data_IF_698694678362
#
_entry.id   IF_698694678362
#
_cell.length_a   1.000
_cell.length_b   1.000
_cell.length_c   1.000
_cell.angle_alpha   90.00
_cell.angle_beta   90.00
_cell.angle_gamma   90.00
#
_symmetry.space_group_name_H-M   'P 1'
#
loop_
_entity.id
_entity.type
_entity.pdbx_description
1 polymer ?
#
# COMPACT_ATOMS: atom_id res chain seq x y z
N UNK A 1 6.68 3.16 12.32
CA UNK A 1 8.00 2.52 12.79
C UNK A 1 7.09 1.30 12.23
N UNK A 2 7.84 0.43 11.34
CA UNK A 2 7.41 -0.75 10.87
C UNK A 2 6.87 -2.05 12.00
N UNK A 3 5.73 -2.51 12.33
CA UNK A 3 5.34 -3.47 13.30
C UNK A 3 4.96 -4.46 12.13
N UNK A 4 5.52 -5.63 12.51
CA UNK A 4 4.86 -6.73 11.95
C UNK A 4 3.54 -7.12 12.69
N UNK A 5 2.69 -7.47 11.99
CA UNK A 5 1.84 -8.08 12.77
C UNK A 5 0.95 -9.65 12.57
N UNK A 6 1.71 -10.47 11.85
CA UNK A 6 1.71 -11.67 11.45
C UNK A 6 2.74 -12.42 10.44
N UNK A 7 3.39 -13.09 10.82
CA UNK A 7 3.62 -14.45 9.50
C UNK A 7 2.42 -15.18 9.04
N UNK A 8 2.13 -14.86 7.76
CA UNK A 8 1.41 -15.59 7.17
C UNK A 8 1.43 -17.10 6.69
N UNK A 9 3.16 -17.13 6.21
CA UNK A 9 3.61 -18.63 5.73
C UNK A 9 5.01 -18.45 5.54
N UNK A 10 5.95 -19.01 5.55
CA UNK A 10 7.25 -18.96 5.27
C UNK A 10 7.59 -18.10 4.09
N UNK A 11 8.40 -16.76 4.33
CA UNK A 11 9.17 -15.65 3.90
C UNK A 11 7.64 -14.88 3.25
N UNK A 12 6.71 -14.96 3.91
CA UNK A 12 5.49 -14.02 3.60
C UNK A 12 5.13 -13.48 5.07
N UNK A 13 5.26 -12.40 5.01
CA UNK A 13 4.75 -11.15 6.51
C UNK A 13 3.64 -10.10 6.23
N UNK A 14 2.96 -10.08 7.12
CA UNK A 14 2.49 -8.84 7.27
C UNK A 14 2.83 -7.73 8.12
N UNK A 15 2.91 -6.67 7.45
CA UNK A 15 3.26 -5.55 8.32
C UNK A 15 2.37 -4.12 8.20
N UNK A 16 2.56 -3.92 9.48
CA UNK A 16 1.75 -1.87 8.73
C UNK A 16 2.77 -1.00 9.66
N UNK A 17 2.82 0.03 9.02
CA UNK A 17 3.60 1.43 9.73
C UNK A 17 2.72 2.34 10.19
N UNK A 18 3.35 2.30 11.82
CA UNK A 18 2.07 2.60 13.02
C UNK A 18 1.86 4.43 12.50
N UNK A 19 2.58 5.12 12.09
CA UNK A 19 2.46 6.58 11.40
C UNK A 19 1.39 6.49 10.51
N UNK A 20 1.82 6.01 9.56
CA UNK A 20 0.50 6.00 7.93
C UNK A 20 -0.41 5.39 8.61
N UNK A 21 -0.75 4.18 8.86
CA UNK A 21 -1.59 3.31 8.85
C UNK A 21 -1.55 2.23 7.48
N UNK A 22 -0.77 2.43 6.77
CA UNK A 22 -0.81 2.06 5.47
C UNK A 22 -0.18 0.04 6.05
N UNK A 23 -0.98 -0.84 5.57
CA UNK A 23 -0.91 -2.10 5.79
C UNK A 23 0.16 -2.48 4.48
N UNK A 24 0.52 -3.72 4.17
CA UNK A 24 1.56 -4.57 3.35
C UNK A 24 1.83 -5.96 3.67
N UNK A 25 1.89 -6.77 2.85
CA UNK A 25 2.42 -8.35 2.91
C UNK A 25 3.59 -7.98 2.40
N UNK A 26 4.68 -8.36 3.10
CA UNK A 26 5.97 -8.59 2.36
C UNK A 26 5.99 -10.16 1.60
N UNK A 27 6.50 -10.60 0.32
CA UNK A 27 6.17 -12.26 -0.02
C UNK A 27 7.60 -12.14 -0.21
N UNK A 28 8.73 -12.54 0.29
CA UNK A 28 10.00 -12.60 -0.36
C UNK A 28 10.80 -13.86 -0.89
N UNK A 29 9.32 -14.65 -1.26
CA UNK A 29 9.76 -15.61 -2.39
C UNK A 29 9.80 -15.12 -3.81
N UNK A 30 8.88 -13.97 -3.77
CA UNK A 30 9.01 -13.90 -5.14
C UNK A 30 9.36 -11.95 -5.30
N UNK A 31 9.85 -11.23 -3.91
CA UNK A 31 10.69 -9.89 -3.58
C UNK A 31 9.20 -9.04 -3.75
N UNK A 32 8.26 -9.32 -3.67
CA UNK A 32 7.40 -8.21 -4.04
C UNK A 32 6.47 -8.41 -3.22
N UNK A 33 5.76 -6.64 -2.76
CA UNK A 33 4.44 -6.55 -1.98
C UNK A 33 3.10 -6.35 -1.84
N UNK A 34 2.26 -6.92 -1.07
CA UNK A 34 1.33 -6.51 -1.92
C UNK A 34 0.34 -5.35 -1.18
N UNK A 35 -0.42 -4.35 -1.48
CA UNK A 35 -1.35 -3.37 -0.80
C UNK A 35 -2.59 -2.68 -1.00
N UNK A 36 -3.02 -2.48 -0.28
CA UNK A 36 -4.50 -1.70 -0.85
C UNK A 36 -4.28 -0.72 -2.03
N UNK A 37 -3.58 -0.14 -1.93
CA UNK A 37 -3.40 1.27 -2.99
C UNK A 37 -2.22 1.06 -3.81
N UNK A 38 -2.37 1.99 -5.09
CA UNK A 38 -1.22 1.91 -5.75
C UNK A 38 -0.45 2.97 -5.11
N UNK A 39 1.21 2.55 -5.72
CA UNK A 39 1.95 2.89 -4.89
C UNK A 39 2.91 3.50 -6.47
N UNK A 40 4.51 4.57 -5.98
CA UNK A 40 4.88 4.83 -7.34
C UNK A 40 6.23 4.80 -5.97
N UNK A 41 7.44 4.50 -6.23
CA UNK A 41 8.53 4.85 -5.61
C UNK A 41 9.08 6.17 -5.05
N UNK A 42 9.41 6.41 -4.01
CA UNK A 42 9.84 7.70 -3.03
C UNK A 42 10.01 8.65 -4.06
N UNK A 43 11.09 8.13 -5.43
CA UNK A 43 11.74 8.82 -6.08
C UNK A 43 10.99 9.66 -7.12
N UNK A 44 9.89 9.19 -7.05
CA UNK A 44 8.70 9.53 -8.47
C UNK A 44 8.22 10.29 -8.37
N UNK A 45 6.65 11.07 -9.25
CA UNK A 45 6.68 12.02 -9.03
C UNK A 45 5.12 12.38 -8.87
N UNK A 46 4.22 12.69 -8.25
CA UNK A 46 3.15 12.79 -7.73
C UNK A 46 2.05 13.72 -8.76
N UNK A 47 3.21 14.58 -8.78
CA UNK A 47 2.60 15.78 -9.43
C UNK A 47 2.01 15.39 -10.81
N UNK A 48 3.58 14.59 -11.85
CA UNK A 48 3.25 13.68 -12.85
C UNK A 48 2.27 12.91 -12.71
N UNK A 49 1.85 12.03 -12.19
CA UNK A 49 1.10 11.32 -12.03
C UNK A 49 -0.25 12.10 -11.82
N UNK A 50 -0.95 12.93 -11.59
CA UNK A 50 -1.81 13.93 -11.43
C UNK A 50 -1.87 14.44 -12.67
N UNK A 51 -0.57 14.89 -13.68
CA UNK A 51 -0.55 15.77 -14.34
C UNK A 51 -0.59 14.82 -16.35
N UNK A 52 -0.60 13.66 -15.64
CA UNK A 52 -0.74 12.69 -16.83
C UNK A 52 -2.20 12.08 -16.93
N UNK A 53 -2.99 12.18 -15.79
CA UNK A 53 -3.73 11.66 -15.55
C UNK A 53 -3.41 9.81 -14.95
N UNK A 54 -3.29 10.06 -14.29
CA UNK A 54 -2.72 8.55 -13.77
C UNK A 54 -3.54 8.58 -12.27
N UNK A 55 -3.50 9.32 -11.80
CA UNK A 55 -4.36 10.08 -10.37
C UNK A 55 -4.68 10.99 -10.01
N UNK A 56 -6.05 10.71 -9.58
CA UNK A 56 -6.90 11.87 -9.62
C UNK A 56 -6.72 13.07 -9.22
N UNK A 57 -6.34 14.34 -9.58
CA UNK A 57 -5.85 15.51 -9.21
C UNK A 57 -5.72 16.08 -8.07
N UNK A 58 -6.97 16.28 -7.16
CA UNK A 58 -6.97 16.34 -5.58
C UNK A 58 -6.82 14.70 -4.77
N UNK A 59 -6.15 13.92 -5.05
CA UNK A 59 -5.64 12.26 -4.84
C UNK A 59 -4.55 12.79 -3.60
N UNK A 60 -5.34 12.09 -2.21
CA UNK A 60 -4.21 12.51 -1.28
C UNK A 60 -3.27 10.98 -1.33
N UNK A 61 -1.69 11.39 -1.13
CA UNK A 61 -0.36 10.97 -1.31
C UNK A 61 0.13 10.62 -0.34
N UNK A 62 0.79 9.67 0.37
CA UNK A 62 1.14 9.06 1.68
C UNK A 62 2.45 8.35 1.35
N UNK A 63 3.83 9.18 1.91
CA UNK A 63 5.00 8.51 2.05
C UNK A 63 5.11 7.56 2.89
N UNK A 64 5.35 6.41 2.44
CA UNK A 64 5.74 5.32 3.31
C UNK A 64 6.81 4.00 3.07
N UNK A 65 7.97 4.03 3.38
CA UNK A 65 8.82 2.89 3.35
C UNK A 65 9.42 2.83 2.05
N UNK A 66 9.76 4.05 1.42
CA UNK A 66 10.21 4.36 0.02
C UNK A 66 9.22 4.19 -0.74
N UNK A 67 8.26 4.12 -0.77
CA UNK A 67 6.87 4.34 -2.20
C UNK A 67 6.19 5.99 -1.45
N UNK A 68 5.38 5.96 -2.56
CA UNK A 68 4.30 6.89 -2.31
C UNK A 68 3.27 6.62 -2.76
N UNK A 69 1.60 6.24 -1.81
CA UNK A 69 1.04 5.57 -2.09
C UNK A 69 0.08 6.63 -1.92
N UNK A 70 -1.09 6.25 -3.29
CA UNK A 70 -2.35 7.28 -3.58
C UNK A 70 -3.07 6.57 -2.67
N UNK A 71 -3.67 6.87 -1.50
CA UNK A 71 -4.90 6.56 -0.57
C UNK A 71 -6.15 6.46 -0.81
N UNK A 72 -6.59 7.26 -1.86
CA UNK A 72 -7.97 7.65 -2.13
C UNK A 72 -7.89 6.47 -3.51
N UNK A 73 -7.20 5.70 -4.16
CA UNK A 73 -7.43 4.96 -5.14
C UNK A 73 -7.05 3.24 -3.96
N UNK A 74 -8.42 1.89 -4.72
CA UNK A 74 -8.05 1.00 -3.95
C UNK A 74 -8.56 0.16 -5.07
N UNK A 75 -6.70 -0.82 -5.15
CA UNK A 75 -7.00 -1.72 -6.35
C UNK A 75 -7.05 -3.29 -6.23
N UNK A 76 -6.91 -3.47 -4.88
CA UNK A 76 -7.30 -4.77 -4.63
C UNK A 76 -7.86 -5.89 -5.34
N UNK A 77 -7.23 -6.66 -6.07
CA UNK A 77 -7.58 -8.05 -6.69
C UNK A 77 -8.12 -9.15 -6.03
N UNK A 78 -8.83 -9.97 -6.55
CA UNK A 78 -8.89 -11.28 -5.76
C UNK A 78 -7.77 -12.20 -5.07
N UNK A 79 -6.83 -11.78 -5.10
CA UNK A 79 -5.75 -12.31 -3.99
C UNK A 79 -5.65 -12.59 -2.89
N UNK A 80 -5.91 -13.11 -2.10
CA UNK A 80 -5.67 -13.18 -0.47
C UNK A 80 -4.82 -12.51 0.35
N UNK A 81 -3.35 -11.89 -0.44
CA UNK A 81 -2.54 -11.24 0.30
C UNK A 81 -2.90 -9.49 -0.01
N UNK A 82 -3.59 -9.45 -1.11
CA UNK A 82 -4.03 -8.23 -1.31
C UNK A 82 -5.05 -7.68 -0.22
N UNK A 83 -5.77 -8.77 -0.32
CA UNK A 83 -7.32 -8.52 0.71
C UNK A 83 -6.73 -8.26 2.34
N UNK A 84 -5.85 -9.27 2.01
CA UNK A 84 -5.07 -9.34 3.67
C UNK A 84 -4.28 -8.09 4.47
N UNK A 85 -3.50 -7.42 2.90
CA UNK A 85 -2.99 -6.05 3.43
C UNK A 85 -4.15 -5.31 3.57
N UNK A 86 -5.26 -4.99 2.81
CA UNK A 86 -6.20 -3.94 3.03
C UNK A 86 -6.71 -4.54 4.06
N UNK A 87 -7.13 -5.36 4.38
CA UNK A 87 -7.92 -5.75 5.90
C UNK A 87 -7.24 -5.36 6.98
N UNK A 88 -6.33 -4.79 7.27
CA UNK A 88 -4.99 -4.63 8.05
C UNK A 88 -4.75 -2.63 8.16
N UNK A 89 -5.49 -2.50 6.51
CA UNK A 89 -4.41 -0.73 6.48
C UNK A 89 -5.65 -0.17 7.16
N UNK A 90 -5.06 1.01 7.59
CA UNK A 90 -5.97 2.02 8.80
C UNK A 90 -5.59 3.31 8.32
N UNK A 91 -4.63 3.46 6.92
CA UNK A 91 -4.60 4.90 6.54
C UNK A 91 -5.45 5.85 6.21
N UNK A 92 -6.38 6.00 6.29
CA UNK A 92 -7.66 7.01 6.46
C UNK A 92 -7.59 7.02 4.56
N UNK A 93 -7.24 6.32 3.86
CA UNK A 93 -7.86 6.02 2.59
C UNK A 93 -9.27 5.59 2.32
N UNK A 94 -9.54 4.86 0.92
CA UNK A 94 -10.47 4.46 0.60
C UNK A 94 -10.00 3.14 0.57
N UNK A 95 -11.15 1.93 1.22
CA UNK A 95 -10.96 0.50 1.59
C UNK A 95 -13.00 0.42 1.33
N UNK A 96 -12.94 -0.92 1.09
CA UNK A 96 -14.49 -1.34 1.01
C UNK A 96 -15.10 -1.36 2.24
N UNK A 97 -16.54 -1.11 2.27
CA UNK A 97 -17.21 -0.59 3.29
C UNK A 97 -17.67 -2.21 3.46
#
# INVERSE_FOLDING_TARGET
MKTKLMDVRPYVALYRDDRTGIAWVENGSLGIAHSAHPNIDASGSVRGMKDLGYWERDARAVRCRGFIYNIDTYVVSDNELDQLAAKHCQCGGKHPN
#
